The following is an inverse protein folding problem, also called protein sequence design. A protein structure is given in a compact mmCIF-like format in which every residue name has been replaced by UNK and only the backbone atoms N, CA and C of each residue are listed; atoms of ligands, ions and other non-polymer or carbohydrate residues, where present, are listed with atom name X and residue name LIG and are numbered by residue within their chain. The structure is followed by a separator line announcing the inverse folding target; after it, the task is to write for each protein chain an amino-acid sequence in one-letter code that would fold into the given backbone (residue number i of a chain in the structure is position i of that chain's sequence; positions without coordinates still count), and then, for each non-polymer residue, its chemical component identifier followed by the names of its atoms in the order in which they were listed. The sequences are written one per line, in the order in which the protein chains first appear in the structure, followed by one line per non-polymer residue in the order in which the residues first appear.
data_IF_751092507402
#
_entry.id   IF_751092507402
#
_cell.length_a   1.000
_cell.length_b   1.000
_cell.length_c   1.000
_cell.angle_alpha   90.00
_cell.angle_beta   90.00
_cell.angle_gamma   90.00
#
_symmetry.space_group_name_H-M   'P 1'
#
loop_
_entity.id
_entity.type
_entity.pdbx_description
1 polymer ?
#
# COMPACT_ATOMS: atom_id res chain seq x y z
N UNK A 1 4.19 -10.86 -4.07
CA UNK A 1 4.12 -9.53 -3.09
C UNK A 1 3.68 -8.22 -3.97
N UNK A 2 2.27 -7.78 -4.18
CA UNK A 2 2.55 -6.29 -4.72
C UNK A 2 3.16 -5.32 -4.24
N UNK A 3 3.89 -4.39 -4.92
CA UNK A 3 4.58 -3.27 -4.00
C UNK A 3 3.71 -2.02 -4.00
N UNK A 4 3.25 -1.33 -3.00
CA UNK A 4 2.43 -0.15 -3.50
C UNK A 4 2.95 1.51 -3.02
N UNK A 5 3.26 2.49 -3.53
CA UNK A 5 3.83 3.26 -3.42
C UNK A 5 2.86 4.31 -2.27
N UNK A 6 3.22 4.46 -0.95
CA UNK A 6 2.79 5.25 -0.13
C UNK A 6 2.94 6.72 -0.30
N UNK A 7 2.16 7.67 -1.26
CA UNK A 7 2.65 8.73 -1.55
C UNK A 7 1.15 9.65 -2.05
N UNK A 8 1.43 11.34 -1.97
CA UNK A 8 0.34 12.25 -2.77
C UNK A 8 0.90 12.83 -3.89
N UNK A 9 2.36 12.64 -4.07
CA UNK A 9 3.23 13.02 -5.32
C UNK A 9 3.12 12.30 -6.66
N UNK A 10 2.62 13.09 -7.53
CA UNK A 10 2.41 12.83 -8.63
C UNK A 10 3.47 12.09 -9.59
N UNK A 11 4.18 12.83 -9.44
CA UNK A 11 5.16 13.07 -10.16
C UNK A 11 6.50 11.89 -9.40
N UNK A 12 6.44 11.79 -8.32
CA UNK A 12 6.91 10.40 -7.50
C UNK A 12 6.43 9.32 -8.09
N UNK A 13 5.05 9.36 -8.40
CA UNK A 13 3.78 8.36 -8.73
C UNK A 13 4.31 7.86 -10.27
N UNK A 14 4.29 8.94 -11.46
CA UNK A 14 4.99 8.54 -12.84
C UNK A 14 6.06 7.80 -12.72
N UNK A 15 7.18 8.46 -11.94
CA UNK A 15 8.60 7.92 -11.99
C UNK A 15 8.58 6.59 -11.90
N UNK A 16 7.72 6.62 -10.68
CA UNK A 16 8.00 5.21 -10.27
C UNK A 16 6.97 3.88 -10.96
N UNK A 17 5.81 4.08 -11.78
CA UNK A 17 5.24 3.56 -12.25
C UNK A 17 5.83 3.16 -13.99
N UNK A 18 6.72 3.99 -14.45
CA UNK A 18 7.43 4.12 -15.44
C UNK A 18 8.46 2.93 -15.31
N UNK A 19 9.17 2.56 -14.13
CA UNK A 19 9.43 1.03 -13.80
C UNK A 19 9.07 -0.18 -14.47
N UNK A 20 7.70 -0.13 -14.19
CA UNK A 20 6.98 -1.45 -14.42
C UNK A 20 6.69 -1.95 -13.09
N UNK A 21 7.24 -1.57 -11.78
CA UNK A 21 7.23 -2.35 -10.79
C UNK A 21 6.39 -1.92 -9.56
N UNK A 22 5.06 -0.72 -10.58
CA UNK A 22 4.68 -0.41 -9.27
C UNK A 22 3.18 -0.95 -9.34
N UNK A 23 2.84 -2.00 -8.61
CA UNK A 23 1.42 -2.58 -8.98
C UNK A 23 -0.12 -1.56 -8.00
N UNK A 24 0.24 -0.57 -7.27
CA UNK A 24 -0.77 0.30 -6.86
C UNK A 24 -0.33 1.49 -5.87
N UNK A 25 -1.21 2.70 -5.11
CA UNK A 25 -0.92 3.42 -4.73
C UNK A 25 -1.63 3.73 -3.36
N UNK A 26 -0.93 3.87 -2.45
CA UNK A 26 -2.01 4.30 -0.93
C UNK A 26 -1.71 5.70 -0.72
N UNK A 27 -2.91 6.17 -0.22
CA UNK A 27 -2.79 7.96 0.11
C UNK A 27 -3.43 7.57 1.15
N UNK A 28 -3.24 9.43 2.29
CA UNK A 28 -3.90 9.30 3.22
C UNK A 28 -4.04 10.53 3.80
N UNK A 29 -4.69 11.54 4.54
CA UNK A 29 -5.01 12.59 4.50
C UNK A 29 -3.89 13.50 4.58
N UNK A 30 -3.16 13.10 5.74
CA UNK A 30 -1.70 14.22 5.64
C UNK A 30 -0.57 13.70 4.48
N UNK A 31 -0.73 12.79 3.89
CA UNK A 31 -0.31 13.07 2.54
C UNK A 31 -0.82 13.89 1.69
N UNK A 32 -1.74 13.89 0.99
CA UNK A 32 -3.18 14.61 0.42
C UNK A 32 -2.71 16.17 0.89
N UNK A 33 -2.94 16.45 2.08
CA UNK A 33 -2.48 18.08 2.61
C UNK A 33 -2.03 18.91 2.25
N UNK A 34 -0.25 18.06 2.18
CA UNK A 34 1.21 18.09 1.30
C UNK A 34 0.69 18.56 0.15
N UNK A 35 -0.13 17.76 -0.53
CA UNK A 35 0.17 18.29 -2.20
C UNK A 35 -0.24 19.31 -2.36
N UNK A 36 -1.35 19.93 -1.47
CA UNK A 36 -1.80 21.70 -1.82
C UNK A 36 -3.12 21.52 -3.04
N UNK A 37 -3.45 19.97 -3.65
CA UNK A 37 -4.39 19.83 -4.64
C UNK A 37 -5.58 20.12 -3.94
N UNK A 38 -6.69 19.79 -4.92
CA UNK A 38 -7.83 19.58 -4.39
C UNK A 38 -7.96 17.74 -4.51
N UNK A 39 -8.68 17.56 -3.24
CA UNK A 39 -8.69 15.72 -3.39
C UNK A 39 -8.84 15.12 -4.20
N UNK A 40 -10.05 15.37 -4.83
CA UNK A 40 -11.44 14.14 -5.82
C UNK A 40 -10.35 14.81 -7.48
N UNK A 41 -9.50 15.92 -7.29
CA UNK A 41 -8.73 16.05 -8.90
C UNK A 41 -7.54 15.58 -8.55
N UNK A 42 -7.09 15.29 -7.02
CA UNK A 42 -5.62 14.35 -7.27
C UNK A 42 -5.81 12.45 -6.97
N UNK A 43 -7.28 12.25 -6.66
CA UNK A 43 -7.45 10.96 -7.07
C UNK A 43 -7.46 10.93 -8.10
N UNK A 44 -8.21 11.44 -9.24
CA UNK A 44 -8.52 11.25 -10.26
C UNK A 44 -7.16 11.14 -11.07
N UNK A 45 -6.33 11.93 -10.89
CA UNK A 45 -5.07 12.40 -11.62
C UNK A 45 -3.97 11.24 -10.93
N UNK A 46 -4.15 10.55 -9.95
CA UNK A 46 -3.39 8.85 -9.51
C UNK A 46 -4.02 7.98 -10.43
N UNK A 47 -5.43 7.95 -10.53
CA UNK A 47 -6.09 6.86 -10.50
C UNK A 47 -5.47 6.57 -12.97
N UNK A 48 -5.59 7.93 -13.18
CA UNK A 48 -5.14 8.04 -14.18
C UNK A 48 -3.60 7.27 -14.49
N UNK A 49 -2.58 7.45 -13.99
CA UNK A 49 -1.38 6.82 -14.41
C UNK A 49 -1.30 5.18 -13.89
N UNK A 50 -2.00 4.81 -12.68
CA UNK A 50 -1.90 3.85 -11.98
C UNK A 50 -3.11 2.94 -12.51
N UNK A 51 -2.71 1.86 -13.07
CA UNK A 51 -3.98 0.70 -13.19
C UNK A 51 -4.48 -0.01 -12.44
N UNK A 52 -3.25 -0.55 -11.19
CA UNK A 52 -3.44 -1.03 -9.85
C UNK A 52 -4.58 -0.10 -8.91
N UNK A 53 -4.53 -0.84 -7.85
CA UNK A 53 -5.33 -0.13 -6.72
C UNK A 53 -4.87 1.17 -6.43
N UNK A 54 -6.19 2.39 -5.82
CA UNK A 54 -5.44 3.41 -5.18
C UNK A 54 -6.41 3.85 -4.04
N UNK A 55 -6.02 3.64 -2.73
CA UNK A 55 -6.57 4.05 -1.87
C UNK A 55 -6.96 5.03 -1.04
N UNK A 56 -8.23 5.71 -1.61
CA UNK A 56 -8.33 6.77 -1.27
C UNK A 56 -9.55 7.12 0.34
N UNK A 57 -9.15 7.69 0.70
CA UNK A 57 -9.17 7.62 2.21
C UNK A 57 -10.82 8.72 2.76
N UNK A 58 -11.83 8.40 3.30
CA UNK A 58 -12.65 8.47 4.10
C UNK A 58 -12.44 9.74 4.98
N UNK A 59 -12.69 10.75 5.27
CA UNK A 59 -12.45 11.86 6.11
C UNK A 59 -13.62 11.79 7.33
N UNK A 60 -14.73 12.00 6.98
CA UNK A 60 -15.78 11.12 8.02
C UNK A 60 -15.80 10.33 8.89
N UNK A 61 -16.14 10.69 10.13
CA UNK A 61 -16.15 9.69 11.52
C UNK A 61 -17.51 8.68 11.74
N UNK A 62 -18.93 9.27 11.37
CA UNK A 62 -19.87 8.43 11.24
C UNK A 62 -20.46 7.82 10.36
N UNK A 63 -21.11 6.60 10.37
CA UNK A 63 -21.65 5.32 9.75
C UNK A 63 -22.17 6.09 8.20
N UNK A 64 -22.98 7.30 8.53
CA UNK A 64 -23.69 7.64 7.58
C UNK A 64 -22.99 8.42 6.34
N UNK A 65 -21.92 9.26 7.04
CA UNK A 65 -21.14 10.46 6.05
C UNK A 65 -20.54 9.47 5.41
N UNK A 66 -19.51 8.35 6.01
CA UNK A 66 -18.64 7.55 5.62
C UNK A 66 -19.14 6.51 4.32
N UNK A 67 -20.42 6.17 4.69
CA UNK A 67 -20.85 5.46 3.66
C UNK A 67 -20.92 6.22 2.17
N UNK A 68 -21.66 7.97 2.53
CA UNK A 68 -21.68 8.33 1.36
C UNK A 68 -20.47 9.12 0.84
N UNK A 69 -19.29 9.34 1.50
CA UNK A 69 -17.71 9.37 1.20
C UNK A 69 -17.38 8.43 0.26
N UNK A 70 -17.65 7.20 0.89
CA UNK A 70 -16.76 6.29 0.15
C UNK A 70 -17.68 5.70 -1.51
N UNK A 71 -18.71 5.90 -1.62
CA UNK A 71 -19.72 6.07 -2.57
C UNK A 71 -19.38 6.70 -3.31
N UNK A 72 -19.30 8.26 -3.41
CA UNK A 72 -18.70 9.26 -3.89
C UNK A 72 -16.98 8.90 -4.39
N UNK A 73 -16.16 8.39 -3.47
CA UNK A 73 -14.74 8.13 -4.20
C UNK A 73 -14.94 6.97 -4.84
N UNK A 74 -15.30 6.15 -4.59
CA UNK A 74 -15.39 5.24 -6.04
C UNK A 74 -15.98 4.86 -7.04
N UNK A 75 -16.88 6.20 -7.75
CA UNK A 75 -17.27 6.96 -8.63
C UNK A 75 -15.94 7.64 -9.24
N UNK A 76 -15.29 8.23 -8.85
CA UNK A 76 -13.85 8.65 -9.55
C UNK A 76 -13.33 7.62 -10.55
N UNK A 77 -12.87 6.73 -10.13
CA UNK A 77 -12.58 5.85 -11.02
C UNK A 77 -12.84 3.85 -10.71
N UNK A 78 -12.80 2.95 -11.54
CA UNK A 78 -12.78 1.42 -11.34
C UNK A 78 -12.06 1.28 -10.21
N UNK A 79 -10.63 1.59 -10.43
CA UNK A 79 -9.62 0.88 -9.45
C UNK A 79 -8.92 1.71 -8.23
N UNK A 80 -10.36 2.44 -8.00
CA UNK A 80 -10.59 3.31 -6.29
C UNK A 80 -10.63 1.99 -5.44
N UNK A 81 -9.70 1.91 -4.47
CA UNK A 81 -10.19 0.86 -3.04
C UNK A 81 -10.55 2.34 -1.88
N UNK A 82 -11.92 2.32 -1.34
CA UNK A 82 -12.15 2.68 -1.12
C UNK A 82 -11.70 2.73 1.01
N UNK A 83 -10.46 3.88 1.61
CA UNK A 83 -9.89 3.69 3.17
C UNK A 83 -10.85 4.29 4.20
N UNK A 84 -10.87 3.13 4.64
CA UNK A 84 -11.85 3.11 5.90
C UNK A 84 -11.70 2.98 7.21
N UNK A 85 -11.39 3.53 8.11
CA UNK A 85 -10.89 3.10 9.74
C UNK A 85 -11.52 2.17 10.44
N UNK A 86 -10.49 0.88 11.00
CA UNK A 86 -10.79 -0.09 12.25
C UNK A 86 -11.49 0.58 13.22
N UNK A 87 -12.59 1.15 12.76
CA UNK A 87 -14.18 1.19 13.73
C UNK A 87 -14.89 0.42 13.64
N UNK A 88 -15.76 0.15 14.42
CA UNK A 88 -17.30 -0.18 14.47
C UNK A 88 -18.20 0.32 13.36
N UNK A 89 -18.16 2.06 13.04
CA UNK A 89 -18.90 2.24 12.12
C UNK A 89 -17.77 2.24 10.60
N UNK A 90 -16.54 1.92 10.78
CA UNK A 90 -15.89 1.52 9.31
C UNK A 90 -16.04 0.01 9.10
N UNK A 91 -15.89 -0.77 9.91
CA UNK A 91 -16.70 -2.08 9.43
C UNK A 91 -17.37 -2.19 8.86
N UNK A 92 -18.99 -1.43 9.71
CA UNK A 92 -20.40 -1.20 8.76
C UNK A 92 -20.24 -0.58 7.59
N UNK A 93 -19.49 0.54 7.29
CA UNK A 93 -19.23 0.82 6.05
C UNK A 93 -18.89 -0.21 4.94
N UNK A 94 -17.36 -1.13 5.28
CA UNK A 94 -16.85 -1.76 4.58
C UNK A 94 -17.51 -2.94 4.24
N UNK A 95 -18.21 -3.02 4.78
CA UNK A 95 -19.39 -4.61 4.68
C UNK A 95 -20.54 -3.94 3.85
N UNK A 96 -20.89 -2.42 3.60
CA UNK A 96 -22.44 -2.06 3.05
C UNK A 96 -21.38 -1.98 1.81
N UNK A 97 -19.92 -1.76 1.44
CA UNK A 97 -19.45 -0.75 0.14
C UNK A 97 -18.89 -2.38 -0.82
N UNK A 98 -18.17 -3.36 0.20
CA UNK A 98 -18.22 -4.58 -0.12
C UNK A 98 -18.92 -5.24 -0.74
N UNK A 99 -20.46 -4.56 -0.31
CA UNK A 99 -21.71 -5.89 -1.19
C UNK A 99 -22.21 -5.15 -2.00
N UNK A 100 -21.80 -3.69 -2.48
CA UNK A 100 -21.94 -2.80 -4.17
C UNK A 100 -20.77 -3.05 -4.70
N UNK A 101 -19.87 -4.21 -4.75
CA UNK A 101 -18.61 -4.43 -5.09
C UNK A 101 -17.45 -4.02 -4.99
N UNK A 102 -17.47 -3.14 -4.57
CA UNK A 102 -16.86 -1.36 -4.23
C UNK A 102 -15.53 -2.24 -3.27
N UNK A 103 -13.98 -2.15 -4.06
CA UNK A 103 -12.59 -2.58 -3.16
C UNK A 103 -13.00 -1.52 -1.69
N UNK A 104 -12.16 -2.20 -0.45
CA UNK A 104 -12.20 -1.68 0.45
C UNK A 104 -10.78 -1.84 1.05
N UNK A 105 -10.09 -0.96 1.34
CA UNK A 105 -8.89 -1.20 2.18
C UNK A 105 -9.23 -0.61 3.87
N UNK A 106 -9.50 -1.61 4.77
CA UNK A 106 -9.57 -0.97 6.39
C UNK A 106 -7.99 -0.76 6.58
N UNK A 107 -7.93 0.23 7.44
CA UNK A 107 -6.84 1.25 7.94
C UNK A 107 -6.77 1.02 9.33
N UNK A 108 -5.35 1.68 9.72
CA UNK A 108 -5.31 1.75 11.29
C UNK A 108 -5.31 0.39 12.31
N UNK A 109 -4.55 -0.58 11.39
CA UNK A 109 -4.80 -2.05 12.24
C UNK A 109 -3.61 -2.27 12.82
N UNK A 110 -3.84 -2.38 14.63
CA UNK A 110 -2.68 -2.77 15.44
C UNK A 110 -3.20 -4.15 15.83
N UNK A 111 -4.06 -4.88 15.51
CA UNK A 111 -3.89 -6.27 16.19
C UNK A 111 -4.52 -7.64 15.33
N UNK A 112 -4.17 -8.66 15.52
CA UNK A 112 -4.87 -9.75 14.54
C UNK A 112 -6.16 -9.49 15.03
N UNK A 113 -7.20 -9.49 15.82
CA UNK A 113 -8.47 -9.51 16.12
C UNK A 113 -9.06 -8.58 15.22
N UNK A 114 -8.30 -7.48 15.01
CA UNK A 114 -8.95 -6.42 13.86
C UNK A 114 -8.94 -6.79 13.02
N UNK A 115 -7.96 -7.25 12.42
CA UNK A 115 -7.52 -7.77 10.95
C UNK A 115 -8.70 -9.03 10.41
N UNK A 116 -9.03 -9.79 11.95
CA UNK A 116 -9.86 -10.71 11.27
C UNK A 116 -11.28 -10.05 11.31
N UNK A 117 -11.73 -8.76 11.96
CA UNK A 117 -12.87 -8.27 11.82
C UNK A 117 -13.15 -7.87 10.42
N UNK A 118 -11.97 -7.27 9.90
CA UNK A 118 -11.70 -6.64 8.49
C UNK A 118 -12.22 -7.39 7.65
N UNK A 119 -11.33 -8.44 8.10
CA UNK A 119 -11.66 -9.64 6.67
C UNK A 119 -13.18 -10.39 6.89
N UNK A 120 -14.03 -10.57 8.13
CA UNK A 120 -15.32 -10.73 8.06
C UNK A 120 -16.43 -9.82 7.91
N UNK A 121 -15.68 -8.42 7.89
CA UNK A 121 -16.44 -7.16 6.68
C UNK A 121 -16.29 -7.26 5.65
N UNK A 122 -15.76 -8.52 4.78
CA UNK A 122 -15.56 -8.62 3.26
C UNK A 122 -14.41 -7.29 2.73
N UNK A 123 -13.38 -6.90 3.44
CA UNK A 123 -12.42 -5.90 3.11
C UNK A 123 -11.53 -6.17 2.20
N UNK A 124 -10.78 -5.74 1.22
CA UNK A 124 -9.89 -6.29 -0.35
C UNK A 124 -8.63 -6.01 0.50
N UNK A 125 -8.36 -5.46 1.52
CA UNK A 125 -7.29 -5.08 2.13
C UNK A 125 -7.07 -4.59 3.41
N UNK A 126 -6.49 -5.17 4.07
CA UNK A 126 -6.18 -4.92 5.62
C UNK A 126 -5.16 -4.48 5.50
N UNK A 127 -4.49 -3.09 6.10
CA UNK A 127 -3.72 -2.50 6.76
C UNK A 127 -2.92 -2.23 8.14
N UNK A 128 -2.54 -3.20 7.80
CA UNK A 128 -1.47 -3.32 9.66
C UNK A 128 -0.40 -2.36 9.63
N UNK A 129 -0.27 -1.36 10.63
CA UNK A 129 0.47 -0.40 10.59
C UNK A 129 2.11 -1.22 11.45
N UNK A 130 3.03 -1.27 11.11
CA UNK A 130 4.67 -1.99 11.58
C UNK A 130 5.11 -1.17 12.20
N UNK A 131 5.48 -0.14 11.47
CA UNK A 131 5.95 1.41 11.92
C UNK A 131 5.59 1.73 13.15
N UNK A 132 3.99 1.90 13.37
CA UNK A 132 3.84 2.75 14.35
C UNK A 132 3.47 1.89 15.83
N UNK A 133 3.68 0.23 15.75
CA UNK A 133 3.80 -0.22 16.31
C UNK A 133 5.48 -0.46 16.84
N UNK A 134 6.53 -0.22 16.05
CA UNK A 134 8.06 0.04 16.55
C UNK A 134 8.15 1.20 17.05
N UNK A 135 7.27 2.32 16.93
CA UNK A 135 7.20 3.54 17.66
C UNK A 135 7.25 3.65 19.25
N UNK A 136 6.46 2.57 19.36
CA UNK A 136 5.88 2.30 20.99
C UNK A 136 6.86 1.03 21.40
N UNK A 137 8.17 0.69 20.39
CA UNK A 137 8.66 -0.85 21.60
C UNK A 137 8.02 -1.62 21.11
N UNK A 138 7.26 -2.06 20.07
CA UNK A 138 6.61 -3.30 19.40
C UNK A 138 7.39 -3.64 18.56
N UNK A 139 7.54 -5.03 18.07
CA UNK A 139 7.97 -5.92 16.87
C UNK A 139 6.33 -5.73 16.01
N UNK A 140 6.32 -4.83 15.18
CA UNK A 140 5.64 -4.67 14.18
C UNK A 140 5.14 -5.56 13.29
N UNK A 141 6.43 -6.53 13.10
CA UNK A 141 6.41 -7.79 11.84
C UNK A 141 5.69 -9.22 12.77
N UNK A 142 5.91 -8.94 14.06
CA UNK A 142 5.22 -10.11 14.43
C UNK A 142 3.23 -10.00 14.52
N UNK A 143 3.09 -8.93 14.44
CA UNK A 143 1.50 -8.82 14.03
C UNK A 143 1.14 -9.18 12.44
N UNK A 144 2.13 -9.11 11.22
CA UNK A 144 2.03 -9.49 10.11
C UNK A 144 2.57 -10.95 10.02
N UNK A 145 2.70 -11.72 10.95
CA UNK A 145 3.03 -13.10 10.91
C UNK A 145 1.60 -13.46 11.50
N UNK A 146 1.10 -12.74 12.49
CA UNK A 146 -0.23 -13.49 12.91
C UNK A 146 -1.23 -13.08 12.20
N UNK A 147 -1.55 -11.91 11.55
CA UNK A 147 -2.28 -12.50 10.96
C UNK A 147 -2.54 -13.20 9.58
N UNK A 148 -1.74 -13.66 8.70
CA UNK A 148 -0.85 -14.13 8.08
C UNK A 148 -1.24 -15.50 8.10
N UNK A 149 -0.91 -16.33 9.37
CA UNK A 149 -1.16 -17.21 9.83
C UNK A 149 -2.70 -17.70 10.18
N UNK A 150 -3.64 -16.80 10.39
CA UNK A 150 -4.77 -17.17 11.16
C UNK A 150 -5.40 -16.74 9.61
N UNK A 151 -5.46 -15.69 8.30
CA UNK A 151 -5.97 -16.04 7.43
C UNK A 151 -5.66 -17.62 6.53
N UNK A 152 -4.48 -17.81 6.71
CA UNK A 152 -3.77 -19.11 5.82
C UNK A 152 -4.88 -20.13 6.59
N UNK A 153 -5.37 -19.96 7.81
CA UNK A 153 -6.48 -21.20 8.16
C UNK A 153 -7.58 -21.24 7.74
N UNK A 154 -7.47 -20.25 6.85
CA UNK A 154 -9.51 -20.27 6.70
C UNK A 154 -9.58 -20.10 5.23
N UNK A 155 -9.75 -20.70 4.24
CA UNK A 155 -10.04 -20.76 2.98
C UNK A 155 -11.13 -19.25 2.37
N UNK A 156 -12.31 -19.37 3.20
CA UNK A 156 -13.13 -18.22 3.30
C UNK A 156 -13.07 -16.62 3.76
N UNK A 157 -11.34 -16.39 3.66
CA UNK A 157 -10.59 -15.12 3.87
C UNK A 157 -9.79 -14.83 2.98
N UNK A 158 -10.65 -13.90 2.22
CA UNK A 158 -10.14 -13.42 0.96
C UNK A 158 -8.84 -12.20 0.78
N UNK A 159 -9.31 -11.35 1.94
CA UNK A 159 -8.44 -10.48 2.41
C UNK A 159 -7.18 -10.22 2.55
N UNK A 160 -6.48 -9.17 1.44
CA UNK A 160 -5.34 -9.51 1.41
C UNK A 160 -4.20 -8.44 2.14
N UNK A 161 -3.14 -8.95 2.83
CA UNK A 161 -2.51 -8.24 3.65
C UNK A 161 -1.71 -7.35 3.45
N UNK A 162 -2.56 -6.06 3.50
CA UNK A 162 -1.40 -5.08 2.98
C UNK A 162 -0.16 -4.29 4.00
N UNK A 163 0.66 -4.79 4.04
CA UNK A 163 2.05 -4.27 5.03
C UNK A 163 1.97 -2.24 4.92
N UNK A 164 1.75 -1.97 5.72
CA UNK A 164 1.60 -0.45 6.09
C UNK A 164 2.78 0.15 6.78
N UNK A 165 2.51 1.74 6.78
CA UNK A 165 3.50 2.03 7.91
C UNK A 165 4.89 1.49 7.82
N UNK A 166 5.28 1.08 6.75
CA UNK A 166 6.72 0.65 6.41
C UNK A 166 7.79 1.94 6.22
N UNK A 167 8.78 1.60 6.87
CA UNK A 167 9.99 2.60 7.50
C UNK A 167 11.28 2.00 6.89
N UNK A 168 11.41 1.00 6.74
CA UNK A 168 12.99 0.60 6.07
C UNK A 168 12.76 -0.92 4.79
N UNK A 169 13.70 -1.43 4.04
CA UNK A 169 13.99 -2.03 3.18
C UNK A 169 13.70 -3.62 4.10
N UNK A 170 14.33 -3.18 5.46
CA UNK A 170 13.99 -4.93 6.15
C UNK A 170 12.69 -4.87 6.59
N UNK A 171 11.77 -3.92 6.47
CA UNK A 171 10.10 -4.18 6.63
C UNK A 171 10.04 -5.12 5.59
N UNK A 172 10.17 -4.28 4.12
CA UNK A 172 9.91 -5.19 3.13
C UNK A 172 10.20 -6.33 2.59
N UNK A 173 11.71 -6.67 2.96
CA UNK A 173 11.68 -8.11 2.74
C UNK A 173 11.38 -9.46 3.92
N UNK A 174 11.05 -8.75 5.10
CA UNK A 174 10.36 -9.19 6.44
C UNK A 174 9.19 -9.26 5.71
N UNK A 175 8.36 -8.68 5.21
CA UNK A 175 6.81 -8.59 4.97
C UNK A 175 6.97 -9.83 3.34
N UNK A 176 7.85 -9.89 2.36
CA UNK A 176 7.90 -10.85 1.82
C UNK A 176 8.28 -12.24 1.77
N UNK A 177 8.69 -12.34 3.08
CA UNK A 177 9.49 -13.60 3.43
C UNK A 177 8.19 -14.11 4.08
N UNK A 178 7.31 -13.67 4.93
CA UNK A 178 6.44 -14.32 5.43
C UNK A 178 4.90 -14.42 4.63
N UNK A 179 5.05 -14.02 3.32
CA UNK A 179 4.27 -14.36 2.55
C UNK A 179 2.96 -13.39 2.09
N UNK A 180 3.45 -11.86 2.64
CA UNK A 180 2.70 -11.18 2.40
C UNK A 180 2.24 -10.84 1.43
N UNK A 181 0.76 -10.18 0.99
CA UNK A 181 0.09 -9.95 -0.38
C UNK A 181 0.55 -8.62 -0.73
N UNK A 182 0.57 -7.60 -0.19
CA UNK A 182 1.10 -6.35 -0.47
C UNK A 182 1.93 -5.66 0.41
N UNK A 183 2.77 -4.77 -0.22
CA UNK A 183 3.44 -3.64 1.03
C UNK A 183 3.92 -2.30 0.07
N UNK A 184 3.19 -1.67 1.11
CA UNK A 184 2.82 -0.31 0.23
C UNK A 184 3.96 0.57 1.77
N UNK A 185 5.14 1.55 0.96
CA UNK A 185 6.33 2.00 1.31
C UNK A 185 6.23 3.24 0.55
N UNK A 186 6.67 4.36 0.98
CA UNK A 186 7.46 5.48 0.91
C UNK A 186 8.28 5.59 -0.15
N UNK A 187 8.45 6.17 -1.61
CA UNK A 187 8.85 6.02 -2.80
C UNK A 187 10.70 6.35 -2.43
N UNK A 188 11.03 6.58 -1.32
CA UNK A 188 12.19 6.61 -0.60
C UNK A 188 12.91 4.91 -0.45
N UNK A 189 12.00 4.55 0.61
CA UNK A 189 12.14 3.20 0.52
C UNK A 189 12.31 1.93 -0.55
N UNK A 190 11.53 2.49 -1.84
CA UNK A 190 11.23 1.84 -3.09
C UNK A 190 12.72 1.61 -3.42
N UNK A 191 13.24 3.07 -3.54
CA UNK A 191 14.64 3.37 -4.27
C UNK A 191 15.70 2.60 -3.65
N UNK A 192 15.62 2.41 -2.08
CA UNK A 192 16.50 1.55 -1.56
C UNK A 192 16.67 0.25 -2.02
N UNK A 193 15.77 0.08 -2.53
CA UNK A 193 15.77 -1.95 -2.74
C UNK A 193 16.56 -2.02 -3.73
N UNK A 194 17.15 -1.21 -5.07
CA UNK A 194 17.91 -1.52 -5.93
C UNK A 194 19.62 -0.93 -5.54
N UNK A 195 19.17 0.18 -4.28
CA UNK A 195 20.50 0.75 -3.93
C UNK A 195 21.67 -0.11 -3.12
N UNK A 196 22.46 -0.47 -4.27
CA UNK A 196 23.34 -1.23 -3.53
C UNK A 196 24.74 -0.95 -3.83
N UNK A 197 25.93 -1.32 -2.83
CA UNK A 197 27.08 -0.81 -3.27
C UNK A 197 28.48 -0.74 -4.03
N UNK A 198 27.89 -2.60 -4.03
CA UNK A 198 28.42 -3.63 -4.57
C UNK A 198 28.30 -3.63 -6.34
N UNK A 199 26.67 -3.24 -6.60
CA UNK A 199 26.15 -2.91 -7.98
C UNK A 199 27.01 -2.47 -8.55
N UNK A 200 26.89 -0.70 -7.54
CA UNK A 200 27.99 0.38 -8.36
C UNK A 200 29.13 -0.24 -8.68
N UNK A 201 30.08 -0.61 -7.65
CA UNK A 201 31.16 -1.30 -7.86
C UNK A 201 31.48 -2.20 -9.15
N UNK A 202 30.68 -3.46 -9.10
CA UNK A 202 30.58 -4.38 -10.23
C UNK A 202 30.01 -3.51 -11.82
N UNK A 203 29.77 -2.66 -11.49
CA UNK A 203 29.06 -1.78 -12.92
C UNK A 203 30.24 -1.21 -13.56
N UNK A 204 30.90 -0.47 -12.44
CA UNK A 204 32.73 0.76 -12.35
C UNK A 204 33.50 -0.68 -13.10
N UNK A 205 33.58 -1.83 -12.49
CA UNK A 205 34.55 -2.85 -13.16
C UNK A 205 34.29 -3.40 -14.60
N UNK A 206 32.73 -4.03 -14.45
CA UNK A 206 32.42 -4.05 -15.80
C UNK A 206 32.59 -3.49 -17.13
N UNK A 207 32.26 -1.66 -16.87
CA UNK A 207 33.00 -0.69 -17.61
C UNK A 207 34.21 -0.57 -18.06
N UNK A 208 35.15 -0.92 -17.04
CA UNK A 208 36.53 -0.72 -17.31
C UNK A 208 37.15 -1.72 -18.02
N UNK A 209 36.57 -3.03 -18.05
CA UNK A 209 36.74 -4.23 -18.40
C UNK A 209 36.56 -3.92 -20.37
N UNK A 210 35.22 -3.99 -20.61
CA UNK A 210 34.30 -3.72 -21.48
C UNK A 210 34.78 -2.14 -21.95
N UNK A 211 36.04 -1.34 -22.02
CA UNK A 211 36.96 -0.60 -22.56
C UNK A 211 38.19 -0.89 -23.34
N UNK A 212 38.43 -1.90 -22.24
CA UNK A 212 39.69 -2.69 -23.23
C UNK A 212 39.65 -3.24 -24.07
N UNK A 213 38.74 -4.06 -24.32
CA UNK A 213 38.43 -4.88 -25.29
C UNK A 213 38.47 -4.26 -26.75
N UNK A 214 37.90 -2.74 -26.54
CA UNK A 214 38.04 -1.90 -27.63
C UNK A 214 36.65 -2.16 -29.08
N UNK A 215 35.59 -2.94 -28.00
CA UNK A 215 34.26 -3.44 -29.01
C UNK A 215 33.39 -2.38 -28.40
N UNK A 216 32.56 -2.29 -29.65
CA UNK A 216 31.23 -1.73 -29.81
C UNK A 216 29.75 -2.53 -30.00
N UNK A 217 29.00 -2.45 -29.61
CA UNK A 217 27.28 -3.23 -29.89
C UNK A 217 26.76 -2.43 -30.31
N UNK A 218 26.68 -1.48 -30.71
CA UNK A 218 26.33 -0.14 -31.68
C UNK A 218 27.67 -0.03 -33.00
#
# INVERSE_FOLDING_TARGET
MKFFVDTADIDEIRDLAETGLLDGVTTNPSLVAKSGKSFLDLMAEICSVVEGPVSAEVAATDETQMLAEGRKLSKIADNIAVKVPLTPAGLKVCRALSQDGIMVNVTLCFSAGQALLAAKAGATFISPFVGRLDDIGHDGMNLIGEILEIYSSYESLSTEVLVASVRSTAHVIQSARMGADVATMPPGVIRQLYNHPLTDRGLEQFLADWQKTGQSIL
#
